data_IF_686402114041
#
_entry.id   IF_686402114041
#
_cell.length_a   1.000
_cell.length_b   1.000
_cell.length_c   1.000
_cell.angle_alpha   90.00
_cell.angle_beta   90.00
_cell.angle_gamma   90.00
#
_symmetry.space_group_name_H-M   'P 1'
#
loop_
_entity.id
_entity.type
_entity.pdbx_description
1 polymer ?
#
# COMPACT_ATOMS: atom_id res chain seq x y z
N UNK A 1 12.19 7.54 -5.69
CA UNK A 1 11.95 6.86 -4.35
C UNK A 1 12.89 6.25 -3.49
N UNK A 2 13.21 6.33 -2.19
CA UNK A 2 14.43 5.13 -1.92
C UNK A 2 13.77 4.43 -0.86
N UNK A 3 13.57 2.82 -1.17
CA UNK A 3 13.38 2.01 -0.34
C UNK A 3 13.84 1.60 0.90
N UNK A 4 13.59 2.75 1.82
CA UNK A 4 14.20 2.42 2.74
C UNK A 4 13.68 2.12 4.27
N UNK A 5 14.50 1.18 4.67
CA UNK A 5 13.30 0.79 6.12
C UNK A 5 12.98 1.96 7.22
N UNK A 6 12.24 1.65 7.62
CA UNK A 6 11.10 2.67 8.77
C UNK A 6 10.97 1.98 9.70
N UNK A 7 10.74 2.19 11.20
CA UNK A 7 10.83 1.41 12.22
C UNK A 7 9.82 -0.08 12.26
N UNK A 8 10.97 -0.55 11.18
CA UNK A 8 11.96 -1.94 11.06
C UNK A 8 10.35 -2.32 10.18
N UNK A 9 9.80 -1.67 9.43
CA UNK A 9 8.79 -2.01 8.21
C UNK A 9 9.62 -1.51 6.85
N UNK A 10 9.18 -2.53 5.58
CA UNK A 10 9.70 -2.03 4.08
C UNK A 10 7.91 -2.22 3.47
N UNK A 11 8.04 -1.23 2.91
CA UNK A 11 7.09 -0.82 1.76
C UNK A 11 7.30 -1.15 0.38
N UNK A 12 6.21 -1.60 -0.36
CA UNK A 12 6.07 -1.94 -1.79
C UNK A 12 7.21 -0.46 -2.43
N UNK A 13 7.57 -0.37 -3.51
CA UNK A 13 7.61 1.05 -4.23
C UNK A 13 6.93 1.41 -4.71
N UNK A 14 6.04 0.90 -5.84
CA UNK A 14 4.71 0.98 -6.10
C UNK A 14 4.00 0.79 -5.17
N UNK A 15 2.20 1.66 -5.54
CA UNK A 15 1.16 1.19 -5.40
C UNK A 15 0.69 0.98 -6.66
N UNK A 16 -0.41 -0.02 -6.42
CA UNK A 16 -0.76 -0.58 -7.64
C UNK A 16 -2.42 -0.50 -7.87
N UNK A 17 -2.98 -0.19 -8.98
CA UNK A 17 -4.68 -0.62 -9.23
C UNK A 17 -4.67 -1.76 -10.12
N UNK A 18 -5.38 -2.75 -9.27
CA UNK A 18 -5.50 -4.19 -9.31
C UNK A 18 -7.14 -4.20 -9.62
N UNK A 19 -7.19 -5.52 -10.79
CA UNK A 19 -8.36 -6.14 -10.61
C UNK A 19 -8.63 -7.01 -9.20
N UNK A 20 -10.19 -6.18 -8.62
CA UNK A 20 -10.63 -6.67 -7.37
C UNK A 20 -12.07 -7.02 -7.20
N UNK A 21 -12.51 -8.64 -7.07
CA UNK A 21 -13.76 -8.73 -6.69
C UNK A 21 -14.77 -8.29 -8.37
N UNK A 22 -15.30 -7.56 -8.50
CA UNK A 22 -16.31 -6.71 -9.95
C UNK A 22 -15.89 -5.69 -9.79
N UNK A 23 -14.37 -5.52 -9.28
CA UNK A 23 -13.98 -3.73 -9.73
C UNK A 23 -12.63 -4.20 -10.15
N UNK A 24 -11.95 -3.05 -9.10
CA UNK A 24 -10.53 -2.93 -9.08
C UNK A 24 -10.04 -2.36 -7.56
N UNK A 25 -9.28 -2.44 -7.20
CA UNK A 25 -8.82 -1.89 -5.59
C UNK A 25 -7.36 -1.03 -5.57
N UNK A 26 -6.90 -0.13 -5.08
CA UNK A 26 -5.17 0.36 -4.51
C UNK A 26 -5.03 -0.46 -3.91
N UNK A 27 -3.68 -0.81 -4.14
CA UNK A 27 -3.28 -1.74 -3.18
C UNK A 27 -1.41 -1.59 -3.43
N UNK A 28 -0.86 -1.67 -1.75
CA UNK A 28 0.46 -1.68 -1.76
C UNK A 28 0.84 -2.39 -0.36
N UNK A 29 1.58 -3.02 -0.25
CA UNK A 29 2.38 -3.75 0.92
C UNK A 29 3.39 -3.88 1.59
N UNK A 30 3.12 -4.36 2.74
CA UNK A 30 4.30 -4.12 3.72
C UNK A 30 5.11 -5.39 3.81
N UNK A 31 6.08 -5.07 4.47
CA UNK A 31 6.70 -7.07 5.58
C UNK A 31 7.75 -6.01 6.68
N UNK A 32 8.15 -6.83 8.01
CA UNK A 32 8.58 -6.50 8.81
C UNK A 32 9.83 -6.96 8.55
N UNK A 33 11.18 -5.89 8.94
CA UNK A 33 12.28 -5.57 8.37
C UNK A 33 13.61 -6.16 9.50
N UNK A 34 14.31 -7.15 9.12
CA UNK A 34 15.29 -7.61 10.02
C UNK A 34 14.58 -8.38 11.67
N UNK A 35 13.83 -9.25 11.27
CA UNK A 35 13.27 -10.02 12.47
C UNK A 35 12.54 -9.38 13.50
N UNK A 36 12.40 -8.34 12.97
CA UNK A 36 11.23 -7.12 13.86
C UNK A 36 9.85 -8.24 14.29
N UNK A 37 9.46 -7.96 15.41
CA UNK A 37 8.58 -8.63 15.99
C UNK A 37 7.32 -7.72 16.20
N UNK A 38 6.60 -7.00 15.45
CA UNK A 38 5.64 -5.61 15.17
C UNK A 38 4.40 -6.37 15.44
N UNK A 39 3.77 -5.59 16.29
CA UNK A 39 2.67 -5.46 17.02
C UNK A 39 1.33 -4.88 17.07
N UNK A 40 0.36 -4.82 17.01
CA UNK A 40 -0.86 -3.91 17.06
C UNK A 40 -0.88 -2.87 15.66
N UNK A 41 -0.82 -3.28 14.49
CA UNK A 41 -0.21 -2.52 13.37
C UNK A 41 -1.74 -1.93 13.32
N UNK A 42 -1.71 -0.34 12.75
CA UNK A 42 -2.49 0.17 12.19
C UNK A 42 -2.08 1.15 10.84
N UNK A 43 -3.14 0.75 10.10
CA UNK A 43 -3.05 1.36 9.09
C UNK A 43 -3.81 2.57 8.19
N UNK A 44 -3.16 3.40 7.60
CA UNK A 44 -4.20 4.60 7.13
C UNK A 44 -3.39 4.91 6.27
N UNK A 45 -4.58 5.53 5.39
CA UNK A 45 -4.27 6.02 4.05
C UNK A 45 -5.04 7.16 3.69
N UNK A 46 -4.71 8.39 2.98
CA UNK A 46 -5.07 9.21 2.47
C UNK A 46 -4.69 9.93 1.48
N UNK A 47 -5.24 10.07 0.60
CA UNK A 47 -5.16 10.41 -0.97
C UNK A 47 -5.36 12.28 -0.83
N UNK A 48 -4.42 12.58 -1.43
CA UNK A 48 -4.49 14.18 -1.73
C UNK A 48 -4.01 14.94 -2.88
N UNK A 49 -5.38 15.68 -3.58
CA UNK A 49 -5.28 15.98 -4.83
C UNK A 49 -5.33 17.17 -4.93
N UNK A 50 -4.43 18.07 -5.63
CA UNK A 50 -4.47 19.26 -6.96
C UNK A 50 -5.61 19.62 -7.43
N UNK A 51 -6.53 20.35 -6.90
CA UNK A 51 -7.46 20.86 -8.14
C UNK A 51 -7.04 22.34 -8.12
N UNK A 52 -7.83 22.50 -9.25
CA UNK A 52 -7.89 23.99 -9.77
C UNK A 52 -9.87 24.62 -9.88
N UNK A 53 -9.68 25.57 -8.48
CA UNK A 53 -11.23 26.29 -8.26
C UNK A 53 -10.86 27.99 -8.22
N UNK A 54 -11.45 28.62 -8.40
CA UNK A 54 -11.50 29.80 -8.99
C UNK A 54 -10.41 30.43 -9.43
N UNK A 55 -9.33 30.22 -10.47
CA UNK A 55 -8.35 30.41 -10.52
C UNK A 55 -7.41 29.93 -9.73
N UNK A 56 -7.61 29.31 -8.75
CA UNK A 56 -6.23 28.84 -7.07
C UNK A 56 -6.03 27.56 -7.43
N UNK A 57 -5.17 26.73 -6.82
CA UNK A 57 -4.67 25.46 -6.62
C UNK A 57 -4.93 25.45 -5.33
N UNK A 58 -5.77 24.45 -4.85
CA UNK A 58 -6.21 24.01 -3.75
C UNK A 58 -5.75 22.53 -3.43
N UNK A 59 -5.20 21.82 -2.18
CA UNK A 59 -5.26 20.43 -1.74
C UNK A 59 -6.54 20.04 -1.58
N UNK A 60 -7.04 18.96 -1.63
CA UNK A 60 -8.24 17.91 -0.79
C UNK A 60 -7.32 17.10 -0.61
N UNK A 61 -8.06 16.77 0.47
CA UNK A 61 -7.44 15.41 1.09
C UNK A 61 -8.38 14.57 1.14
N UNK A 62 -8.29 12.96 1.07
CA UNK A 62 -9.53 12.21 1.85
C UNK A 62 -8.94 10.40 1.72
N UNK A 63 -9.68 10.53 3.48
CA UNK A 63 -9.21 9.16 3.84
C UNK A 63 -9.88 8.09 2.72
N UNK A 64 -8.87 6.74 2.74
CA UNK A 64 -9.62 5.91 2.06
C UNK A 64 -9.74 4.48 2.71
N UNK A 65 -10.58 4.23 2.32
CA UNK A 65 -11.10 2.90 3.54
C UNK A 65 -10.31 2.12 3.04
N UNK A 66 -9.71 1.10 3.90
CA UNK A 66 -9.29 -0.01 3.37
C UNK A 66 -9.98 -1.58 3.95
N UNK A 67 -9.74 -2.74 3.50
CA UNK A 67 -10.58 -3.39 3.60
C UNK A 67 -10.54 -4.11 5.01
N UNK A 68 -9.34 -4.35 5.50
CA UNK A 68 -8.49 -4.31 7.04
C UNK A 68 -7.80 -3.34 6.88
N UNK A 69 -7.90 -2.42 8.36
CA UNK A 69 -7.45 -1.50 8.68
C UNK A 69 -5.96 -1.66 9.99
N UNK A 70 -6.14 -3.06 10.20
CA UNK A 70 -5.46 -3.30 11.35
C UNK A 70 -4.89 -4.58 11.50
N UNK A 71 -3.88 -5.22 11.94
CA UNK A 71 -3.65 -6.66 12.86
C UNK A 71 -3.06 -6.67 13.86
N UNK A 72 -3.21 -7.79 14.25
CA UNK A 72 -2.39 -8.29 15.85
C UNK A 72 -0.88 -8.42 15.54
N UNK A 73 -0.37 -8.83 14.68
CA UNK A 73 0.67 -9.23 14.26
C UNK A 73 1.53 -9.13 12.75
N UNK A 74 2.68 -8.63 12.52
CA UNK A 74 2.98 -9.06 10.95
C UNK A 74 4.20 -9.34 11.61
N UNK A 75 4.02 -10.85 11.18
CA UNK A 75 4.86 -11.91 10.83
C UNK A 75 5.48 -11.71 9.37
N UNK A 76 4.70 -11.78 8.53
CA UNK A 76 5.31 -12.20 6.97
C UNK A 76 4.70 -10.41 6.55
N UNK A 77 4.02 -10.62 4.81
CA UNK A 77 3.57 -9.31 4.67
C UNK A 77 2.17 -8.92 4.56
N UNK A 78 2.08 -8.09 4.34
CA UNK A 78 0.36 -7.57 4.88
C UNK A 78 0.18 -6.57 3.33
N UNK A 79 -0.83 -7.02 2.62
CA UNK A 79 -1.61 -6.16 1.30
C UNK A 79 -2.41 -5.02 1.81
N UNK A 80 -2.26 -4.00 2.07
CA UNK A 80 -3.29 -2.90 1.83
C UNK A 80 -4.04 -2.71 0.74
N UNK A 81 -5.50 -3.04 1.00
CA UNK A 81 -5.76 -2.72 0.15
C UNK A 81 -7.29 -1.95 0.21
N UNK A 82 -7.47 -0.72 -0.49
CA UNK A 82 -8.71 -0.14 -0.68
C UNK A 82 -9.38 -0.67 -2.05
N UNK A 83 -10.73 -0.63 -1.59
CA UNK A 83 -11.70 -1.24 -2.44
C UNK A 83 -12.06 0.21 -3.45
N UNK A 84 -12.14 0.40 -4.46
CA UNK A 84 -12.80 1.37 -5.68
C UNK A 84 -13.93 1.34 -5.85
N UNK A 85 -14.89 1.72 -4.64
CA UNK A 85 -16.03 1.99 -4.96
C UNK A 85 -16.49 2.90 -5.44
N UNK A 86 -17.72 3.01 -5.69
CA UNK A 86 -18.49 4.11 -5.79
C UNK A 86 -18.43 5.88 -5.03
N UNK A 87 -17.93 5.14 -3.75
CA UNK A 87 -17.74 6.34 -2.63
C UNK A 87 -16.45 6.21 -3.04
N UNK A 88 -15.48 5.91 -3.56
CA UNK A 88 -13.91 6.15 -3.55
C UNK A 88 -13.56 7.31 -4.29
N UNK A 89 -12.72 8.47 -3.82
CA UNK A 89 -11.92 9.45 -4.11
C UNK A 89 -11.88 9.05 -5.34
N UNK A 90 -11.21 7.73 -5.46
CA UNK A 90 -10.79 7.15 -7.21
C UNK A 90 -11.21 6.47 -7.79
N UNK A 91 -12.74 6.79 -7.48
CA UNK A 91 -13.73 5.64 -8.44
C UNK A 91 -13.88 6.67 -9.99
N UNK A 92 -13.55 5.79 -11.16
CA UNK A 92 -13.75 6.59 -12.23
C UNK A 92 -12.73 7.24 -13.36
N UNK A 93 -11.15 6.90 -12.36
CA UNK A 93 -10.13 7.36 -12.36
C UNK A 93 -9.43 6.21 -13.44
N UNK A 94 -9.09 6.16 -14.83
CA UNK A 94 -8.75 5.48 -15.38
C UNK A 94 -7.15 5.76 -15.36
N UNK A 95 -5.81 4.67 -16.20
CA UNK A 95 -4.97 4.74 -16.66
C UNK A 95 -3.95 6.39 -16.46
N UNK A 96 -4.69 6.75 -17.69
CA UNK A 96 -4.44 8.24 -17.91
C UNK A 96 -4.35 9.41 -17.01
N UNK A 97 -5.65 9.12 -16.26
CA UNK A 97 -5.64 9.98 -14.76
C UNK A 97 -4.70 10.17 -14.01
N UNK A 98 -4.00 8.92 -14.04
CA UNK A 98 -2.51 8.59 -12.74
C UNK A 98 -1.67 9.15 -13.54
N UNK A 99 -1.50 9.60 -14.85
CA UNK A 99 -0.45 10.20 -15.66
C UNK A 99 -0.74 12.05 -15.43
N UNK A 100 -1.91 12.24 -15.32
CA UNK A 100 -2.21 13.64 -15.30
C UNK A 100 -2.61 14.48 -14.47
N UNK A 101 -3.30 13.73 -13.52
CA UNK A 101 -4.05 14.63 -11.67
C UNK A 101 -2.57 14.60 -11.23
N UNK A 102 -2.45 15.58 -10.38
CA UNK A 102 -1.52 15.73 -9.25
C UNK A 102 -1.83 15.31 -8.12
N UNK A 103 -1.45 13.66 -7.68
CA UNK A 103 -2.01 13.47 -6.72
C UNK A 103 -0.79 12.71 -5.86
N UNK A 104 -1.10 12.18 -4.54
CA UNK A 104 -0.03 11.36 -3.84
C UNK A 104 -1.35 10.76 -2.33
N UNK A 105 -0.56 9.77 -2.41
CA UNK A 105 -1.13 8.58 -1.48
C UNK A 105 0.00 8.68 -0.42
N UNK A 106 -0.70 9.14 0.65
CA UNK A 106 0.13 9.38 1.75
C UNK A 106 -0.75 7.73 2.86
N UNK A 107 0.32 7.13 3.59
CA UNK A 107 0.62 5.93 4.27
C UNK A 107 1.05 6.35 5.36
N UNK A 108 0.73 6.21 6.51
CA UNK A 108 1.10 5.87 8.18
C UNK A 108 0.52 4.56 8.19
N UNK A 109 1.49 3.84 9.33
CA UNK A 109 1.42 2.41 9.80
C UNK A 109 1.74 2.68 11.32
N UNK A 110 1.41 2.46 12.39
CA UNK A 110 1.40 2.75 13.81
C UNK A 110 1.61 1.49 14.02
N UNK A 111 2.38 0.93 14.94
CA UNK A 111 2.91 -0.23 15.32
C UNK A 111 3.42 -0.13 16.87
N UNK A 112 3.00 -1.13 17.40
CA UNK A 112 3.99 -1.53 19.10
C UNK A 112 5.22 -1.81 18.93
N UNK A 113 5.83 -1.35 19.67
CA UNK A 113 7.52 -2.08 19.32
C UNK A 113 7.41 -2.30 20.81
N UNK A 114 7.56 -3.64 21.08
CA UNK A 114 7.40 -5.03 22.00
C UNK A 114 8.98 -4.38 22.93
N UNK A 115 9.93 -4.09 22.19
CA UNK A 115 11.61 -3.83 23.25
C UNK A 115 11.16 -2.64 23.58
N UNK A 116 10.40 -1.96 22.99
CA UNK A 116 10.82 -0.64 23.99
C UNK A 116 9.35 0.38 24.30
N UNK A 117 8.71 -0.60 24.41
CA UNK A 117 6.58 -0.54 25.00
C UNK A 117 6.96 0.74 24.40
N UNK A 118 6.58 1.03 23.45
CA UNK A 118 6.11 2.16 22.90
C UNK A 118 5.77 2.38 21.29
N UNK A 119 4.95 3.34 21.38
CA UNK A 119 3.95 3.12 19.91
C UNK A 119 5.05 3.78 18.83
N UNK A 120 5.39 3.14 17.76
CA UNK A 120 6.03 3.99 16.82
C UNK A 120 4.80 4.33 15.49
N UNK A 121 5.35 5.84 14.68
CA UNK A 121 4.45 5.33 13.59
C UNK A 121 5.67 5.97 12.58
N UNK A 122 4.97 5.00 11.71
CA UNK A 122 5.97 5.15 10.31
C UNK A 122 5.38 5.85 8.88
N UNK A 123 5.89 6.31 8.14
CA UNK A 123 5.18 6.80 6.78
C UNK A 123 5.67 6.97 6.09
N UNK A 124 5.09 6.67 4.44
CA UNK A 124 5.73 6.48 3.30
C UNK A 124 4.50 7.38 1.98
N UNK A 125 5.13 7.62 1.11
CA UNK A 125 4.43 8.33 0.18
C UNK A 125 4.13 8.13 -1.20
N UNK A 126 3.15 7.80 -1.82
CA UNK A 126 3.47 7.45 -3.09
C UNK A 126 3.05 8.65 -4.59
N UNK A 127 3.39 9.34 -5.16
CA UNK A 127 2.88 10.16 -5.81
C UNK A 127 2.36 9.42 -7.44
N UNK A 128 1.38 10.28 -7.81
CA UNK A 128 0.61 9.34 -8.41
C UNK A 128 1.30 8.77 -9.78
N UNK A 129 2.56 9.14 -10.17
CA UNK A 129 3.60 8.88 -11.44
C UNK A 129 4.09 7.23 -10.54
N UNK A 130 4.00 6.84 -9.37
CA UNK A 130 4.50 5.86 -8.69
C UNK A 130 3.14 4.83 -8.80
N UNK A 131 2.06 5.36 -8.89
CA UNK A 131 0.92 4.51 -8.97
C UNK A 131 0.85 3.78 -10.68
N UNK A 132 1.05 1.95 -10.58
CA UNK A 132 0.71 1.00 -11.79
C UNK A 132 -0.61 0.83 -11.80
N UNK A 133 -0.87 1.31 -12.99
CA UNK A 133 -2.61 1.20 -13.56
C UNK A 133 -2.47 -0.43 -13.66
N UNK A 134 -3.50 -1.22 -13.39
CA UNK A 134 -3.19 -2.53 -14.42
C UNK A 134 -2.44 -3.57 -13.81
N UNK A 135 -2.06 -3.77 -12.35
CA UNK A 135 -0.73 -4.66 -11.80
C UNK A 135 -1.46 -5.74 -10.88
N UNK A 136 -0.72 -6.51 -10.71
CA UNK A 136 -0.90 -7.49 -9.59
C UNK A 136 0.35 -8.06 -8.61
N UNK A 137 0.40 -7.73 -7.34
CA UNK A 137 1.42 -8.27 -6.84
C UNK A 137 1.81 -9.80 -7.12
N UNK A 138 2.81 -10.10 -7.18
CA UNK A 138 3.39 -11.80 -7.42
C UNK A 138 3.72 -12.23 -5.92
N UNK A 139 3.09 -12.91 -5.53
CA UNK A 139 3.22 -13.84 -4.28
C UNK A 139 4.67 -14.04 -3.43
N UNK A 140 4.71 -13.49 -2.69
CA UNK A 140 5.86 -13.30 -1.86
C UNK A 140 6.32 -14.91 -1.25
N UNK A 141 5.62 -16.10 -0.94
CA UNK A 141 5.46 -16.87 -0.39
C UNK A 141 5.69 -18.05 -1.32
N UNK A 142 6.57 -19.44 -0.74
CA UNK A 142 6.83 -20.38 -1.40
C UNK A 142 6.98 -21.19 -0.04
N UNK A 143 6.89 -22.91 -0.67
CA UNK A 143 6.60 -23.88 0.57
C UNK A 143 8.17 -24.00 0.55
N UNK A 144 8.76 -24.50 2.00
CA UNK A 144 9.69 -25.19 2.25
C UNK A 144 9.87 -26.74 1.36
N UNK A 145 11.20 -27.28 0.88
CA UNK A 145 11.48 -28.54 0.19
C UNK A 145 10.56 -29.29 0.77
N UNK A 146 10.81 -29.66 1.88
CA UNK A 146 9.57 -30.13 3.06
C UNK A 146 8.05 -30.41 3.24
N UNK A 147 8.09 -29.20 2.52
CA UNK A 147 6.44 -28.45 2.73
C UNK A 147 5.70 -28.69 3.58
N UNK A 148 6.72 -28.51 5.01
CA UNK A 148 6.47 -28.06 6.64
C UNK A 148 6.42 -26.14 6.93
N UNK A 149 6.87 -25.93 6.35
CA UNK A 149 6.85 -24.02 6.51
C UNK A 149 6.69 -23.70 5.33
N UNK A 150 6.46 -22.45 5.61
CA UNK A 150 6.03 -21.26 4.43
C UNK A 150 7.59 -20.37 4.53
N UNK A 151 8.41 -20.07 3.41
CA UNK A 151 9.17 -19.25 3.39
C UNK A 151 8.35 -17.98 2.83
N UNK A 152 8.87 -16.97 2.86
CA UNK A 152 8.80 -15.36 2.52
C UNK A 152 9.84 -15.09 1.98
N UNK A 153 10.27 -14.63 0.74
CA UNK A 153 11.17 -14.26 -0.25
C UNK A 153 11.16 -12.58 -0.57
N UNK A 154 11.26 -11.92 1.30
CA UNK A 154 11.60 -10.77 1.16
C UNK A 154 12.57 -9.52 -0.77
N UNK A 155 13.07 -10.72 -1.37
CA UNK A 155 12.78 -9.88 -2.86
C UNK A 155 12.15 -9.47 -3.67
N UNK A 156 10.71 -10.52 -3.50
CA UNK A 156 9.61 -10.28 -4.09
C UNK A 156 8.58 -9.36 -3.88
N UNK A 157 9.33 -8.53 -2.96
CA UNK A 157 8.25 -7.32 -2.46
C UNK A 157 7.47 -6.42 -3.10
N UNK A 158 8.64 -6.13 -4.50
CA UNK A 158 8.10 -4.99 -5.23
C UNK A 158 7.93 -5.99 -6.78
N UNK A 159 7.70 -7.35 -6.75
CA UNK A 159 7.38 -7.90 -7.23
C UNK A 159 5.88 -7.99 -8.56
N UNK A 160 5.35 -7.61 -8.96
CA UNK A 160 4.34 -7.66 -10.19
C UNK A 160 4.19 -8.00 -11.70
N UNK A 161 2.76 -8.84 -12.05
CA UNK A 161 2.71 -9.15 -12.94
C UNK A 161 1.70 -8.13 -13.77
N UNK A 162 2.09 -7.82 -14.62
CA UNK A 162 1.00 -6.26 -15.35
C UNK A 162 0.16 -7.05 -16.09
N UNK A 163 -1.42 -6.78 -15.19
CA UNK A 163 -2.94 -7.23 -15.84
C UNK A 163 -3.78 -6.54 -16.82
N UNK A 164 -4.81 -6.74 -16.81
CA UNK A 164 -5.49 -5.75 -17.82
C UNK A 164 -6.56 -5.84 -16.58
N UNK A 165 -7.30 -4.17 -16.88
CA UNK A 165 -8.59 -4.01 -15.67
C UNK A 165 -9.68 -4.20 -16.82
N UNK A 166 -10.69 -4.39 -16.64
CA UNK A 166 -11.99 -4.19 -17.80
C UNK A 166 -12.72 -3.23 -17.09
#
# INVERSE_FOLDING_TARGET
RFSKPKAHILFSDNALIAPYRDGKALMLRITPFKNANLMDLEARITIGFQVEEDEKIANKFYALDLELDGVSSLNLSWTLVHPITSESPLFGLEASDYESISGEIIVIIKTFDDMFSTTVATRTSYVFEEVVYGAKFKSMYSQSENHKSTILDMRLLNSFDKVVID
#
